data_IF_280626843496
#
_entry.id   IF_280626843496
#
_cell.length_a   1.000
_cell.length_b   1.000
_cell.length_c   1.000
_cell.angle_alpha   90.00
_cell.angle_beta   90.00
_cell.angle_gamma   90.00
#
_symmetry.space_group_name_H-M   'P 1'
#
loop_
_entity.id
_entity.type
_entity.pdbx_description
1 polymer ?
#
# COMPACT_ATOMS: atom_id res chain seq x y z
N UNK A 1 6.72 -5.83 -20.04
CA UNK A 1 4.85 -5.38 -20.35
C UNK A 1 4.18 -6.32 -19.37
N UNK A 2 3.96 -7.61 -19.31
CA UNK A 2 3.31 -7.90 -18.73
C UNK A 2 3.23 -7.89 -16.47
N UNK A 3 4.88 -7.67 -16.49
CA UNK A 3 5.09 -8.18 -15.46
C UNK A 3 4.42 -6.40 -14.61
N UNK A 4 4.81 -5.23 -14.89
CA UNK A 4 4.28 -3.86 -15.12
C UNK A 4 2.65 -3.59 -14.68
N UNK A 5 2.18 -4.23 -15.63
CA UNK A 5 0.47 -4.64 -15.60
C UNK A 5 0.24 -5.30 -13.91
N UNK A 6 0.79 -6.89 -13.93
CA UNK A 6 1.20 -7.62 -12.61
C UNK A 6 1.31 -6.62 -11.18
N UNK A 7 2.10 -5.60 -11.59
CA UNK A 7 2.60 -4.48 -10.32
C UNK A 7 1.42 -3.91 -9.83
N UNK A 8 0.85 -3.22 -10.75
CA UNK A 8 -0.69 -1.97 -10.54
C UNK A 8 -1.51 -3.17 -10.41
N UNK A 9 -1.71 -4.28 -10.52
CA UNK A 9 -3.04 -4.99 -10.22
C UNK A 9 -2.69 -5.24 -8.87
N UNK A 10 -1.28 -5.51 -8.52
CA UNK A 10 -1.03 -5.71 -6.83
C UNK A 10 -1.45 -4.56 -6.37
N UNK A 11 -0.90 -3.20 -6.52
CA UNK A 11 -1.25 -2.18 -5.88
C UNK A 11 -2.84 -2.13 -5.81
N UNK A 12 -3.23 -1.83 -7.22
CA UNK A 12 -5.25 -1.93 -6.49
C UNK A 12 -5.71 -2.93 -5.75
N UNK A 13 -5.14 -4.36 -5.46
CA UNK A 13 -5.52 -5.37 -4.70
C UNK A 13 -4.87 -4.78 -3.24
N UNK A 14 -4.00 -4.52 -2.82
CA UNK A 14 -3.53 -3.74 -1.51
C UNK A 14 -4.23 -2.57 -1.31
N UNK A 15 -4.59 -2.08 -2.27
CA UNK A 15 -5.92 -0.87 -1.69
C UNK A 15 -7.54 -1.19 -1.15
N UNK A 16 -7.70 -2.56 -2.45
CA UNK A 16 -8.87 -3.32 -1.78
C UNK A 16 -8.97 -4.18 -0.39
N UNK A 17 -7.83 -4.80 -0.14
CA UNK A 17 -7.53 -5.27 1.39
C UNK A 17 -7.07 -4.36 2.48
N UNK A 18 -6.87 -2.98 2.17
CA UNK A 18 -7.05 -1.86 3.25
C UNK A 18 -8.11 -1.45 3.51
N UNK A 19 -8.92 -1.18 2.25
CA UNK A 19 -10.61 -0.36 2.14
C UNK A 19 -11.24 -1.83 3.00
N UNK A 20 -11.30 -2.94 2.85
CA UNK A 20 -12.16 -4.00 3.56
C UNK A 20 -11.80 -4.05 5.30
N UNK A 21 -10.37 -3.84 5.76
CA UNK A 21 -10.08 -3.77 6.85
C UNK A 21 -10.09 -2.33 7.79
N UNK A 22 -10.68 -1.29 6.75
CA UNK A 22 -11.29 0.09 7.52
C UNK A 22 -12.76 -0.28 7.17
N UNK A 23 -13.12 -1.01 6.16
CA UNK A 23 -15.16 -1.84 6.62
C UNK A 23 -15.29 -2.23 8.09
N UNK A 24 -14.24 -2.93 8.30
CA UNK A 24 -14.23 -4.26 9.07
C UNK A 24 -14.25 -3.56 10.88
N UNK A 25 -13.22 -2.45 10.54
CA UNK A 25 -13.17 -1.54 11.72
C UNK A 25 -14.16 -0.41 12.29
N UNK A 26 -14.65 0.21 10.95
CA UNK A 26 -15.91 0.48 11.03
C UNK A 26 -17.12 0.39 11.55
N UNK A 27 -17.37 -1.13 11.04
CA UNK A 27 -18.60 -2.36 10.91
C UNK A 27 -18.36 -2.46 12.97
N UNK A 28 -17.14 -2.99 13.44
CA UNK A 28 -16.46 -2.77 14.74
C UNK A 28 -17.46 -1.54 15.76
N UNK A 29 -16.84 -0.18 15.18
CA UNK A 29 -17.05 0.76 16.03
C UNK A 29 -18.31 1.43 15.58
N UNK A 30 -19.23 1.04 14.75
CA UNK A 30 -20.92 1.59 14.67
C UNK A 30 -21.19 0.80 15.25
N UNK A 31 -20.85 -0.74 15.48
CA UNK A 31 -21.73 -1.52 16.56
C UNK A 31 -21.54 -1.30 18.13
N UNK A 32 -20.56 -0.81 18.73
CA UNK A 32 -19.87 -0.36 19.89
C UNK A 32 -20.60 0.52 20.56
N UNK A 33 -21.39 0.84 21.85
CA UNK A 33 -21.82 1.71 22.54
C UNK A 33 -21.25 3.02 22.90
N UNK A 34 -19.69 2.21 23.41
CA UNK A 34 -18.32 3.05 23.34
C UNK A 34 -17.41 3.42 22.35
N UNK A 35 -16.69 4.58 22.41
CA UNK A 35 -15.87 4.57 21.51
C UNK A 35 -14.75 4.10 21.85
N UNK A 36 -13.78 3.85 20.96
CA UNK A 36 -12.59 2.88 21.15
C UNK A 36 -11.58 3.80 22.08
N UNK A 37 -11.09 3.29 22.95
CA UNK A 37 -10.58 3.98 23.79
C UNK A 37 -8.70 4.51 23.54
N UNK A 38 -8.44 4.38 22.42
CA UNK A 38 -7.28 4.40 21.38
C UNK A 38 -7.39 4.51 20.11
N UNK A 39 -6.34 5.48 19.92
CA UNK A 39 -6.26 6.36 18.46
C UNK A 39 -5.92 4.81 17.47
N UNK A 40 -6.97 4.94 16.22
CA UNK A 40 -7.13 3.98 14.91
C UNK A 40 -6.28 4.78 13.66
N UNK A 41 -4.88 4.37 13.45
CA UNK A 41 -4.25 5.06 12.36
C UNK A 41 -4.75 5.10 11.53
N UNK A 42 -4.80 6.09 10.28
CA UNK A 42 -5.88 6.21 9.24
C UNK A 42 -4.50 6.31 8.21
N UNK A 43 -4.38 5.52 7.28
CA UNK A 43 -2.67 5.10 6.22
C UNK A 43 -3.52 4.60 5.11
N UNK A 44 -2.61 5.23 3.86
CA UNK A 44 -3.44 5.10 2.65
C UNK A 44 -1.76 4.45 1.92
N UNK A 45 -2.33 3.73 0.53
CA UNK A 45 -1.42 3.82 -0.44
C UNK A 45 -0.90 4.97 -1.31
N UNK A 46 0.11 5.14 -1.60
CA UNK A 46 0.66 6.29 -2.67
C UNK A 46 -0.36 6.15 -3.89
N UNK A 47 -0.36 7.17 -4.50
CA UNK A 47 -0.90 7.00 -5.77
C UNK A 47 -0.19 6.24 -7.49
N UNK A 48 -0.76 5.35 -7.70
CA UNK A 48 0.59 4.84 -8.79
C UNK A 48 -0.39 4.68 -9.87
N UNK A 49 0.71 4.05 -11.02
CA UNK A 49 0.24 4.30 -12.67
C UNK A 49 1.46 3.57 -13.38
N UNK A 50 1.08 3.30 -14.75
CA UNK A 50 2.02 3.29 -15.75
C UNK A 50 1.95 4.26 -16.63
N UNK A 51 3.47 4.56 -17.02
CA UNK A 51 3.71 5.79 -17.82
C UNK A 51 4.16 5.11 -18.90
N UNK A 52 3.80 5.31 -20.24
CA UNK A 52 4.15 4.45 -21.69
C UNK A 52 5.04 5.76 -22.16
N UNK A 53 5.93 5.15 -22.53
CA UNK A 53 7.12 6.37 -23.67
C UNK A 53 7.07 5.78 -25.25
N UNK A 54 6.45 6.63 -25.57
CA UNK A 54 6.62 6.06 -27.36
C UNK A 54 7.36 7.11 -28.20
N UNK A 55 8.00 5.95 -29.19
CA UNK A 55 9.20 6.51 -30.31
C UNK A 55 8.04 6.80 -31.62
N UNK A 56 8.66 8.39 -32.09
CA UNK A 56 7.68 8.03 -33.36
C UNK A 56 7.60 9.49 -33.70
N UNK A 57 8.90 9.79 -34.64
CA UNK A 57 8.78 11.00 -35.44
C UNK A 57 7.32 11.61 -36.17
N UNK A 58 6.67 12.85 -36.29
CA UNK A 58 5.26 13.11 -37.10
C UNK A 58 5.36 13.23 -38.33
N UNK A 59 6.74 12.96 -39.03
CA UNK A 59 6.81 13.08 -40.70
C UNK A 59 7.39 11.71 -41.41
N UNK A 60 7.26 10.35 -40.68
CA UNK A 60 7.26 9.20 -41.86
C UNK A 60 6.29 8.83 -41.55
N UNK A 61 5.83 8.62 -43.09
CA UNK A 61 4.62 8.26 -44.13
C UNK A 61 4.92 6.41 -43.47
N UNK A 62 5.26 5.79 -42.40
CA UNK A 62 5.30 4.48 -42.18
C UNK A 62 4.70 3.93 -40.38
N UNK A 63 4.05 3.49 -40.13
CA UNK A 63 3.63 2.96 -38.80
C UNK A 63 3.44 3.61 -38.07
N UNK A 64 2.23 3.67 -37.10
CA UNK A 64 1.86 4.47 -35.68
C UNK A 64 2.83 4.17 -34.88
N UNK A 65 3.03 5.60 -33.80
CA UNK A 65 3.66 5.91 -32.99
C UNK A 65 4.01 4.11 -31.62
N UNK A 66 5.20 3.68 -32.04
CA UNK A 66 5.62 2.61 -31.23
C UNK A 66 5.78 2.87 -29.99
N UNK A 67 6.04 1.53 -28.94
CA UNK A 67 5.73 2.25 -27.21
C UNK A 67 7.44 1.60 -27.56
N UNK A 68 7.90 2.62 -27.13
CA UNK A 68 9.52 2.55 -26.80
C UNK A 68 9.87 2.20 -24.90
N UNK A 69 9.17 2.61 -23.81
CA UNK A 69 9.55 2.01 -22.67
C UNK A 69 7.73 2.35 -21.68
N UNK A 70 7.92 1.36 -20.65
CA UNK A 70 7.15 1.62 -20.01
C UNK A 70 7.35 1.21 -18.35
N UNK A 71 6.91 2.18 -17.50
CA UNK A 71 7.27 2.39 -16.35
C UNK A 71 6.49 2.39 -15.68
N UNK A 72 6.38 1.85 -13.93
CA UNK A 72 5.76 2.36 -13.12
C UNK A 72 6.12 3.91 -12.27
N UNK A 73 5.04 4.74 -12.11
CA UNK A 73 5.04 5.80 -11.31
C UNK A 73 4.54 5.53 -10.41
N UNK A 74 4.79 6.24 -8.97
CA UNK A 74 4.14 6.48 -7.50
C UNK A 74 4.20 7.65 -7.22
N UNK A 75 3.31 8.15 -6.27
CA UNK A 75 3.48 9.65 -5.91
C UNK A 75 4.79 9.76 -4.97
N UNK A 76 5.09 10.73 -5.72
CA UNK A 76 6.74 10.91 -4.11
C UNK A 76 6.25 11.86 -2.83
N UNK A 77 6.36 10.55 -1.75
CA UNK A 77 5.93 10.94 -0.53
C UNK A 77 7.07 11.95 -0.31
N UNK A 78 7.30 12.99 0.41
CA UNK A 78 7.68 14.13 0.75
C UNK A 78 8.73 13.87 1.94
N UNK A 79 9.90 13.46 2.33
CA UNK A 79 11.24 13.26 3.04
C UNK A 79 11.12 11.89 2.90
N UNK A 80 10.92 11.20 1.95
CA UNK A 80 11.14 9.30 1.40
C UNK A 80 12.76 9.64 1.82
N UNK A 81 14.00 10.34 1.66
CA UNK A 81 15.09 10.08 2.07
C UNK A 81 15.59 9.72 3.42
N UNK A 82 14.36 10.65 4.21
CA UNK A 82 15.34 10.54 5.84
C UNK A 82 14.21 9.99 6.80
N UNK A 83 12.94 9.89 6.46
CA UNK A 83 12.46 9.08 6.88
C UNK A 83 11.36 7.74 6.97
N UNK A 84 12.20 7.27 5.39
CA UNK A 84 11.27 5.84 4.90
C UNK A 84 11.46 4.75 5.99
N UNK A 85 10.45 3.95 6.51
CA UNK A 85 10.08 3.20 7.69
C UNK A 85 10.36 1.41 7.23
N UNK A 86 10.84 0.27 6.85
CA UNK A 86 9.94 -0.77 6.94
C UNK A 86 9.57 -1.29 8.61
N UNK A 87 8.31 -1.18 8.27
CA UNK A 87 7.70 -1.40 9.59
C UNK A 87 7.14 -2.86 9.80
N UNK A 88 7.03 -3.44 8.97
CA UNK A 88 6.73 -5.49 8.84
C UNK A 88 7.43 -6.13 7.37
N UNK A 89 8.17 -7.26 7.86
CA UNK A 89 8.94 -8.00 6.95
C UNK A 89 7.80 -8.95 6.30
N UNK A 90 8.31 -8.83 5.00
CA UNK A 90 7.64 -9.61 4.38
C UNK A 90 7.49 -11.22 4.29
N UNK A 91 8.30 -11.83 5.46
CA UNK A 91 8.99 -13.03 6.08
C UNK A 91 8.60 -13.55 7.69
N UNK A 92 7.59 -12.13 8.30
CA UNK A 92 7.69 -12.21 9.37
C UNK A 92 5.86 -11.23 9.84
N UNK A 93 5.51 -11.73 10.24
CA UNK A 93 4.34 -11.06 10.91
C UNK A 93 4.75 -10.38 12.75
N UNK A 94 6.03 -10.00 13.26
CA UNK A 94 6.56 -9.75 13.84
C UNK A 94 6.96 -8.31 13.65
N UNK A 95 7.01 -7.57 14.48
CA UNK A 95 7.19 -5.77 14.39
C UNK A 95 8.99 -6.17 14.21
N UNK A 96 9.46 -4.89 13.45
CA UNK A 96 10.69 -5.02 13.61
C UNK A 96 10.84 -3.19 14.51
N UNK A 97 9.82 -2.95 15.12
CA UNK A 97 10.52 -1.79 15.63
C UNK A 97 9.90 -2.39 17.07
N UNK A 98 10.77 -1.78 18.09
CA UNK A 98 10.55 -1.77 19.71
C UNK A 98 9.57 -1.20 20.49
N UNK A 99 9.01 -1.88 21.58
CA UNK A 99 8.05 -0.88 22.43
C UNK A 99 8.84 0.31 22.68
N UNK A 100 8.20 1.81 22.22
CA UNK A 100 8.47 3.03 22.82
C UNK A 100 9.55 3.97 20.79
N UNK A 101 9.50 3.40 20.16
CA UNK A 101 9.88 3.42 18.98
C UNK A 101 9.20 3.99 18.19
N UNK A 102 10.15 5.43 17.02
CA UNK A 102 8.83 5.74 16.13
C UNK A 102 7.85 5.05 15.18
N UNK A 103 6.97 4.84 15.60
CA UNK A 103 6.12 4.07 14.28
C UNK A 103 5.91 2.81 15.08
N UNK A 104 5.98 2.20 16.38
CA UNK A 104 5.90 1.10 17.11
C UNK A 104 4.15 0.98 17.08
N UNK A 105 3.44 2.30 16.97
CA UNK A 105 1.92 2.22 16.90
C UNK A 105 1.44 1.14 15.82
N UNK A 106 1.86 1.97 14.29
CA UNK A 106 1.64 1.75 13.46
C UNK A 106 1.81 0.44 12.74
N UNK A 107 2.82 -0.41 13.66
CA UNK A 107 3.38 -1.78 13.63
C UNK A 107 2.67 -2.65 13.98
N UNK A 108 1.91 -2.51 14.97
CA UNK A 108 0.76 -2.81 15.67
C UNK A 108 -0.49 -3.14 15.27
N UNK A 109 -0.76 -1.74 14.43
CA UNK A 109 -1.61 -1.65 13.72
C UNK A 109 -1.67 -2.44 12.41
N UNK A 110 -0.37 -2.60 11.74
CA UNK A 110 -0.31 -3.60 10.75
C UNK A 110 -0.28 -4.90 11.01
N UNK A 111 0.10 -5.46 11.81
CA UNK A 111 -0.08 -6.22 12.29
C UNK A 111 -1.74 -6.80 12.62
N UNK A 112 -2.64 -6.41 13.06
CA UNK A 112 -3.95 -6.01 13.26
C UNK A 112 -4.83 -6.15 11.73
N UNK A 113 -3.99 -5.16 10.94
CA UNK A 113 -4.49 -5.22 9.36
C UNK A 113 -4.22 -6.68 8.80
N UNK A 114 -3.02 -7.26 8.49
CA UNK A 114 -2.97 -8.48 8.84
C UNK A 114 -3.89 -9.98 8.92
N UNK A 115 -4.02 -9.48 9.60
CA UNK A 115 -4.74 -10.40 10.88
C UNK A 115 -6.20 -10.52 10.68
N UNK A 116 -6.67 -9.30 10.27
CA UNK A 116 -8.12 -9.15 9.77
C UNK A 116 -8.08 -9.48 8.41
N UNK A 117 -7.39 -8.99 7.23
CA UNK A 117 -7.29 -9.40 5.97
C UNK A 117 -7.24 -11.23 5.69
N UNK A 118 -6.39 -12.11 6.57
CA UNK A 118 -6.09 -13.23 6.67
C UNK A 118 -7.30 -13.61 6.95
N UNK A 119 -8.21 -13.48 7.79
CA UNK A 119 -9.38 -13.92 8.48
C UNK A 119 -10.84 -13.75 7.44
N UNK A 120 -10.98 -12.38 6.65
CA UNK A 120 -11.94 -11.82 6.28
C UNK A 120 -11.41 -12.60 4.84
N UNK A 121 -10.49 -12.92 4.53
CA UNK A 121 -10.39 -13.60 2.96
C UNK A 121 -10.18 -15.29 3.01
N UNK A 122 -10.54 -15.92 3.94
CA UNK A 122 -10.26 -17.19 4.19
C UNK A 122 -8.97 -17.92 4.50
N UNK A 123 -8.00 -16.51 4.12
CA UNK A 123 -6.88 -17.49 4.53
C UNK A 123 -6.18 -17.21 2.93
N UNK A 124 -6.81 -16.79 1.99
CA UNK A 124 -6.57 -16.07 0.53
C UNK A 124 -5.58 -15.52 0.42
N UNK A 125 -5.81 -14.48 0.72
CA UNK A 125 -4.85 -12.85 0.73
C UNK A 125 -4.79 -12.26 2.33
N UNK A 126 -3.36 -11.45 2.09
CA UNK A 126 -3.07 -10.57 2.74
C UNK A 126 -1.88 -9.47 2.37
N UNK A 127 -1.69 -8.49 3.04
CA UNK A 127 -1.08 -7.55 2.84
C UNK A 127 0.20 -7.44 3.62
N UNK A 128 1.32 -8.02 3.14
CA UNK A 128 2.64 -8.00 3.64
C UNK A 128 3.69 -6.63 3.23
N UNK A 129 4.66 -6.77 3.77
CA UNK A 129 5.99 -5.47 3.77
C UNK A 129 5.67 -4.24 3.81
N UNK A 130 4.85 -3.67 4.59
CA UNK A 130 4.57 -2.23 4.97
C UNK A 130 5.59 -1.43 5.23
N UNK A 131 5.89 -0.71 4.43
CA UNK A 131 7.04 0.05 4.08
C UNK A 131 6.34 1.90 3.97
N UNK A 132 7.11 2.65 4.49
CA UNK A 132 6.26 4.14 4.44
C UNK A 132 6.67 5.18 5.36
N UNK A 133 6.67 6.46 5.35
CA UNK A 133 6.74 7.23 6.43
C UNK A 133 5.89 7.25 7.36
N UNK A 134 5.67 7.56 8.38
CA UNK A 134 5.12 7.96 9.40
C UNK A 134 4.03 8.94 9.79
N UNK A 135 5.01 9.82 8.66
CA UNK A 135 4.29 11.27 8.75
C UNK A 135 2.68 11.06 8.03
N UNK A 136 1.96 12.05 8.35
CA UNK A 136 0.28 11.89 8.02
C UNK A 136 0.62 12.35 6.76
N UNK A 137 -0.22 11.47 5.57
CA UNK A 137 -0.70 11.95 4.18
C UNK A 137 -1.85 12.26 4.57
#
# INVERSE_FOLDING_TARGET
>A
VQKLFQEVNVLYWAKSLLKLTYDFINSAVTSSVDCPPFYIPHVCFVKAGLALSYTGHPQSNSKGPSTCAIFLVEELIPGRSENFTKFIHNSSAVSLLDLGESGYDLTVFFSFMQHVQYVKTGGLALILDFHGTSTNL
#
